data_IF_129455256278
#
_entry.id   IF_129455256278
#
_cell.length_a   1.000
_cell.length_b   1.000
_cell.length_c   1.000
_cell.angle_alpha   90.00
_cell.angle_beta   90.00
_cell.angle_gamma   90.00
#
_symmetry.space_group_name_H-M   'P 1'
#
loop_
_entity.id
_entity.type
_entity.pdbx_description
1 polymer ?
#
# COMPACT_ATOMS: atom_id res chain seq x y z
N UNK A 1 0.57 6.26 -31.07
CA UNK A 1 -0.32 4.84 -30.90
C UNK A 1 0.13 3.71 -31.41
N UNK A 2 -0.67 3.93 -33.01
CA UNK A 2 -0.30 2.69 -33.79
C UNK A 2 0.68 3.11 -34.11
N UNK A 3 1.46 3.89 -34.40
CA UNK A 3 3.06 3.96 -35.22
C UNK A 3 4.25 3.39 -33.77
N UNK A 4 3.70 3.87 -32.54
CA UNK A 4 4.62 3.19 -31.65
C UNK A 4 4.16 1.31 -32.13
N UNK A 5 3.12 1.26 -31.51
CA UNK A 5 3.13 -0.61 -31.53
C UNK A 5 3.86 -0.72 -32.73
N UNK A 6 3.85 0.05 -34.04
CA UNK A 6 4.20 -0.96 -35.51
C UNK A 6 6.08 -1.08 -34.88
N UNK A 7 5.98 0.16 -34.76
CA UNK A 7 7.95 0.20 -34.37
C UNK A 7 8.85 -0.49 -33.08
N UNK A 8 7.55 -0.65 -32.16
CA UNK A 8 8.34 -1.21 -30.87
C UNK A 8 7.68 -2.55 -30.98
N UNK A 9 6.63 -2.78 -31.21
CA UNK A 9 5.93 -4.34 -31.16
C UNK A 9 5.63 -4.87 -29.08
N UNK A 10 5.25 -3.49 -28.92
CA UNK A 10 5.25 -4.14 -27.13
C UNK A 10 4.30 -5.06 -26.73
N UNK A 11 4.82 -6.28 -26.11
CA UNK A 11 4.04 -7.58 -25.79
C UNK A 11 2.52 -7.03 -24.93
N UNK A 12 1.60 -7.79 -25.44
CA UNK A 12 -0.04 -7.80 -25.34
C UNK A 12 0.28 -7.52 -23.97
N UNK A 13 -1.06 -6.89 -24.07
CA UNK A 13 -1.44 -6.32 -22.43
C UNK A 13 -2.21 -7.81 -21.87
N UNK A 14 -1.69 -8.66 -21.23
CA UNK A 14 -2.53 -9.54 -20.66
C UNK A 14 -3.52 -9.24 -19.20
N UNK A 15 -4.76 -9.59 -19.39
CA UNK A 15 -5.61 -9.39 -18.15
C UNK A 15 -5.18 -10.08 -16.34
N UNK A 16 -5.00 -9.54 -15.19
CA UNK A 16 -4.85 -9.70 -14.04
C UNK A 16 -5.79 -11.14 -14.58
N UNK A 17 -5.15 -11.98 -13.53
CA UNK A 17 -6.31 -13.23 -12.84
C UNK A 17 -7.61 -12.49 -12.09
N UNK A 18 -8.79 -13.52 -12.25
CA UNK A 18 -9.76 -13.20 -11.64
C UNK A 18 -9.76 -12.86 -10.15
N UNK A 19 -8.97 -14.19 -9.82
CA UNK A 19 -8.82 -13.95 -8.45
C UNK A 19 -7.94 -12.74 -7.57
N UNK A 20 -7.04 -12.31 -8.46
CA UNK A 20 -6.06 -10.84 -8.34
C UNK A 20 -7.13 -9.87 -8.20
N UNK A 21 -7.86 -9.73 -9.31
CA UNK A 21 -8.76 -8.45 -9.55
C UNK A 21 -10.06 -8.40 -8.30
N UNK A 22 -10.16 -9.90 -7.81
CA UNK A 22 -11.10 -9.75 -6.58
C UNK A 22 -10.76 -9.47 -5.48
N UNK A 23 -9.20 -9.67 -4.99
CA UNK A 23 -8.37 -9.39 -4.25
C UNK A 23 -8.24 -7.24 -4.06
N UNK A 24 -7.95 -7.44 -5.18
CA UNK A 24 -7.73 -5.64 -5.08
C UNK A 24 -9.26 -5.56 -5.32
N UNK A 25 -10.89 -5.66 -5.53
CA UNK A 25 -12.02 -4.73 -5.17
C UNK A 25 -11.91 -5.01 -3.66
N UNK A 26 -11.83 -6.41 -3.36
CA UNK A 26 -12.09 -6.08 -1.92
C UNK A 26 -11.14 -5.37 -0.58
N UNK A 27 -9.81 -5.44 -1.18
CA UNK A 27 -8.90 -4.42 -0.59
C UNK A 27 -9.34 -2.51 -0.24
N UNK A 28 -9.39 -2.56 -1.83
CA UNK A 28 -10.20 -1.22 -2.17
C UNK A 28 -11.51 -0.75 -1.28
N UNK A 29 -12.04 -1.36 -1.27
CA UNK A 29 -13.80 -1.60 -0.40
C UNK A 29 -13.37 -1.55 1.38
N UNK A 30 -12.45 -2.81 1.27
CA UNK A 30 -11.65 -2.47 3.23
C UNK A 30 -11.16 -1.01 3.04
N UNK A 31 -10.36 -0.53 2.45
CA UNK A 31 -10.44 0.80 2.73
C UNK A 31 -10.98 1.63 2.20
N UNK A 32 -11.81 1.72 1.98
CA UNK A 32 -13.20 2.87 1.77
C UNK A 32 -13.67 2.93 2.89
N UNK A 33 -14.15 1.82 3.36
CA UNK A 33 -14.78 1.17 4.79
C UNK A 33 -14.00 1.71 6.29
N UNK A 34 -12.56 1.62 6.02
CA UNK A 34 -11.74 1.94 7.37
C UNK A 34 -11.80 3.94 6.97
N UNK A 35 -11.57 4.28 6.25
CA UNK A 35 -11.80 5.93 6.02
C UNK A 35 -13.08 6.29 6.48
N UNK A 36 -14.14 5.62 6.36
CA UNK A 36 -15.51 6.05 6.82
C UNK A 36 -15.53 5.63 7.99
N UNK A 37 -15.18 4.50 8.34
CA UNK A 37 -15.26 4.24 9.97
C UNK A 37 -14.45 5.86 10.70
N UNK A 38 -13.51 5.88 10.45
CA UNK A 38 -12.29 6.81 10.91
C UNK A 38 -13.08 8.09 10.79
N UNK A 39 -13.90 8.64 9.69
CA UNK A 39 -14.56 10.21 10.05
C UNK A 39 -15.62 9.93 10.92
N UNK A 40 -16.32 8.60 10.80
CA UNK A 40 -17.12 8.63 11.93
C UNK A 40 -17.06 8.62 13.35
N UNK A 41 -15.88 7.82 13.72
CA UNK A 41 -15.75 8.13 14.93
C UNK A 41 -14.49 9.89 14.95
N UNK A 42 -14.58 10.16 14.26
CA UNK A 42 -14.16 11.83 14.61
C UNK A 42 -15.25 12.93 15.04
N UNK A 43 -16.29 12.38 13.89
CA UNK A 43 -17.25 12.96 14.36
C UNK A 43 -18.09 12.84 16.36
N UNK A 44 -17.72 11.33 16.05
CA UNK A 44 -18.21 10.91 17.34
C UNK A 44 -17.77 11.82 18.82
N UNK A 45 -16.65 12.23 18.44
CA UNK A 45 -15.74 12.88 19.43
C UNK A 45 -16.33 14.73 19.92
N UNK A 46 -16.95 15.17 18.63
CA UNK A 46 -16.96 16.36 18.81
C UNK A 46 -18.86 16.55 18.72
N UNK A 47 -19.57 15.67 18.40
CA UNK A 47 -21.02 14.99 18.32
C UNK A 47 -21.70 15.61 19.01
N UNK A 48 -23.15 16.43 18.91
CA UNK A 48 -23.86 16.44 20.43
C UNK A 48 -24.55 15.34 20.63
N UNK A 49 -25.06 15.24 22.16
CA UNK A 49 -25.42 13.85 22.48
C UNK A 49 -26.83 13.07 21.88
N UNK A 50 -27.28 13.98 21.11
CA UNK A 50 -29.09 13.80 20.57
C UNK A 50 -28.25 12.72 19.42
N UNK A 51 -27.04 13.03 18.81
CA UNK A 51 -26.16 12.13 17.55
C UNK A 51 -25.81 10.97 17.85
N UNK A 52 -24.87 10.67 19.10
CA UNK A 52 -23.95 9.66 19.63
C UNK A 52 -24.65 8.32 19.20
N UNK A 53 -26.18 7.67 19.47
CA UNK A 53 -26.88 6.87 19.20
C UNK A 53 -26.75 6.34 17.54
N UNK A 54 -26.58 7.40 17.10
CA UNK A 54 -27.46 7.33 15.29
C UNK A 54 -26.08 6.84 14.48
N UNK A 55 -24.49 7.48 15.23
CA UNK A 55 -23.31 7.57 15.08
C UNK A 55 -22.44 6.30 15.65
N UNK A 56 -23.12 5.84 16.97
CA UNK A 56 -22.44 4.29 17.24
C UNK A 56 -23.35 3.07 16.53
N UNK A 57 -24.46 2.92 16.24
CA UNK A 57 -25.19 2.04 15.31
C UNK A 57 -24.23 1.95 13.84
N UNK A 58 -24.05 3.16 13.31
CA UNK A 58 -23.30 3.45 12.24
C UNK A 58 -21.95 2.63 12.05
N UNK A 59 -21.64 3.18 13.06
CA UNK A 59 -19.97 2.53 13.13
C UNK A 59 -20.03 0.96 13.58
N UNK A 60 -21.23 0.60 14.51
CA UNK A 60 -21.18 -1.35 14.62
C UNK A 60 -21.51 -2.19 13.21
N UNK A 61 -21.89 -0.98 12.37
CA UNK A 61 -22.43 -1.79 10.69
C UNK A 61 -21.06 -1.19 10.31
N UNK A 62 -20.55 -0.52 10.00
CA UNK A 62 -19.23 0.03 9.73
C UNK A 62 -17.97 -1.67 10.13
N UNK A 63 -18.25 -1.75 11.28
CA UNK A 63 -17.51 -2.84 11.98
C UNK A 63 -17.44 -4.27 11.44
N UNK A 64 -18.95 -4.34 11.59
CA UNK A 64 -19.13 -5.80 11.14
C UNK A 64 -18.97 -5.70 9.67
N UNK A 65 -19.33 -5.39 8.70
CA UNK A 65 -18.52 -5.16 7.50
C UNK A 65 -17.21 -5.32 7.08
N UNK A 66 -16.20 -4.67 7.92
CA UNK A 66 -15.11 -4.42 7.82
C UNK A 66 -14.62 -6.08 8.35
N UNK A 67 -15.30 -6.65 9.45
CA UNK A 67 -14.65 -8.57 9.62
C UNK A 67 -15.26 -8.86 8.77
N UNK A 68 -16.48 -8.42 7.69
CA UNK A 68 -16.85 -9.55 7.15
C UNK A 68 -16.22 -9.52 5.58
N UNK A 69 -15.51 -7.91 5.31
CA UNK A 69 -14.31 -8.50 4.09
C UNK A 69 -13.08 -8.94 4.49
N UNK A 70 -12.91 -8.33 5.73
CA UNK A 70 -11.28 -9.41 5.90
C UNK A 70 -11.24 -10.64 5.71
N UNK A 71 -12.40 -11.36 6.41
CA UNK A 71 -12.52 -13.00 6.12
C UNK A 71 -13.12 -13.66 5.04
N UNK A 72 -13.48 -12.43 3.63
CA UNK A 72 -13.55 -12.84 2.47
C UNK A 72 -12.24 -12.31 1.85
N UNK A 73 -11.21 -11.82 2.30
CA UNK A 73 -9.93 -11.46 2.12
C UNK A 73 -8.86 -12.92 2.28
N UNK A 74 -9.22 -13.35 3.56
CA UNK A 74 -8.74 -14.28 3.69
C UNK A 74 -8.67 -15.79 3.04
N UNK A 75 -10.31 -16.08 2.95
CA UNK A 75 -10.66 -17.22 2.57
C UNK A 75 -10.60 -17.25 1.11
N UNK A 76 -10.50 -15.88 0.38
CA UNK A 76 -9.61 -15.88 -1.08
C UNK A 76 -7.85 -16.30 -1.28
N UNK A 77 -7.28 -15.66 -0.24
CA UNK A 77 -5.96 -15.66 -0.13
C UNK A 77 -5.87 -17.23 0.57
N UNK A 78 -6.73 -18.01 1.37
CA UNK A 78 -5.97 -18.85 1.75
C UNK A 78 -6.71 -20.34 0.58
N UNK A 79 -7.07 -20.00 -0.34
CA UNK A 79 -7.91 -20.98 -1.45
C UNK A 79 -7.04 -21.26 -2.53
N UNK A 80 -5.77 -20.14 -2.66
CA UNK A 80 -4.91 -20.00 -3.55
C UNK A 80 -3.99 -20.34 -2.57
N UNK A 81 -3.15 -21.41 -3.14
CA UNK A 81 -1.90 -21.91 -2.99
C UNK A 81 -0.32 -21.04 -3.26
N UNK A 82 -0.73 -20.44 -3.89
CA UNK A 82 0.41 -19.47 -4.64
C UNK A 82 0.48 -18.18 -3.48
N UNK A 83 -0.58 -17.73 -3.84
CA UNK A 83 -1.08 -16.66 -3.17
C UNK A 83 -0.81 -16.85 -1.93
N UNK A 84 -1.57 -17.74 -0.72
CA UNK A 84 -1.03 -18.55 0.38
C UNK A 84 0.28 -18.46 0.98
N UNK A 85 1.35 -19.22 -0.27
CA UNK A 85 2.65 -18.73 0.13
C UNK A 85 3.12 -17.93 0.21
N UNK A 86 2.78 -16.77 -0.67
CA UNK A 86 3.33 -15.23 -0.78
C UNK A 86 2.88 -14.62 0.37
N UNK A 87 1.70 -15.04 1.16
CA UNK A 87 1.45 -14.31 2.18
C UNK A 87 2.20 -14.46 3.90
N UNK A 88 2.78 -16.47 3.17
CA UNK A 88 3.66 -16.45 4.64
C UNK A 88 4.43 -15.62 4.47
N UNK A 89 5.33 -15.51 3.01
CA UNK A 89 6.61 -14.56 3.04
C UNK A 89 6.67 -13.45 3.35
N UNK A 90 5.72 -12.90 2.55
CA UNK A 90 5.31 -11.56 3.49
C UNK A 90 5.14 -11.51 5.01
N UNK A 91 4.48 -11.76 5.52
CA UNK A 91 4.50 -11.87 7.05
C UNK A 91 5.62 -12.51 7.65
N UNK A 92 6.57 -13.04 6.68
CA UNK A 92 7.86 -12.79 7.89
C UNK A 92 8.64 -12.26 7.63
N UNK A 93 8.14 -11.11 7.12
CA UNK A 93 9.18 -9.40 6.87
C UNK A 93 8.26 -8.67 8.46
N UNK A 94 9.56 -8.58 9.19
CA UNK A 94 9.27 -7.82 10.56
C UNK A 94 8.50 -6.65 9.75
N UNK A 95 7.26 -5.66 10.51
CA UNK A 95 6.83 -4.76 10.23
C UNK A 95 5.30 -5.41 9.27
N UNK A 96 5.32 -6.25 8.50
CA UNK A 96 4.38 -6.46 7.92
C UNK A 96 3.17 -7.86 8.11
N UNK A 97 2.21 -6.77 8.55
CA UNK A 97 1.10 -7.71 9.02
C UNK A 97 0.02 -8.33 7.88
N UNK A 98 -0.75 -8.91 8.80
CA UNK A 98 -2.13 -9.52 7.49
C UNK A 98 -2.97 -8.46 6.23
N UNK A 99 -3.04 -7.29 7.03
CA UNK A 99 -3.39 -6.29 6.33
C UNK A 99 -2.55 -5.96 5.19
N UNK A 100 -1.16 -5.14 5.86
CA UNK A 100 -0.53 -4.57 4.50
C UNK A 100 0.15 -6.19 3.68
N UNK A 101 0.27 -7.16 4.09
CA UNK A 101 0.03 -8.46 3.12
C UNK A 101 -0.66 -8.31 2.09
N UNK A 102 -1.86 -8.40 2.36
CA UNK A 102 -3.24 -8.31 1.68
C UNK A 102 -2.85 -7.33 0.19
N UNK A 103 -2.21 -5.91 0.82
CA UNK A 103 -2.92 -5.02 0.25
C UNK A 103 -1.33 -5.28 -0.65
N UNK A 104 -0.28 -5.83 -0.26
CA UNK A 104 0.58 -6.14 -1.43
C UNK A 104 0.69 -7.10 -2.28
N UNK A 105 -0.22 -8.17 -1.77
CA UNK A 105 -0.37 -8.94 -2.98
C UNK A 105 -1.32 -8.17 -3.70
N UNK A 106 -2.63 -8.15 -3.89
CA UNK A 106 -3.47 -7.09 -4.24
C UNK A 106 -2.77 -5.88 -5.62
N UNK A 107 -1.71 -5.27 -4.89
CA UNK A 107 -0.47 -4.83 -6.74
C UNK A 107 0.93 -5.48 -6.82
N UNK A 108 0.52 -6.36 -6.44
CA UNK A 108 2.38 -7.05 -7.09
C UNK A 108 1.72 -8.41 -7.75
N UNK A 109 0.14 -8.86 -8.22
CA UNK A 109 -0.50 -10.14 -8.54
C UNK A 109 0.22 -11.11 -8.09
N UNK A 110 -0.47 -12.28 -8.70
CA UNK A 110 0.07 -13.52 -8.93
C UNK A 110 1.87 -13.87 -9.28
N UNK A 111 1.97 -13.36 -10.60
CA UNK A 111 3.29 -12.78 -11.04
C UNK A 111 3.76 -12.04 -10.94
N UNK A 112 5.26 -12.16 -10.70
CA UNK A 112 6.56 -11.33 -10.00
C UNK A 112 6.52 -10.22 -11.48
N UNK A 113 5.85 -9.10 -11.15
CA UNK A 113 5.64 -7.63 -12.06
C UNK A 113 7.36 -7.13 -12.10
N UNK A 114 7.97 -7.67 -10.98
CA UNK A 114 9.04 -6.82 -10.66
C UNK A 114 10.39 -7.46 -10.78
N UNK A 115 11.29 -7.09 -11.54
CA UNK A 115 12.80 -8.06 -11.26
C UNK A 115 13.21 -7.54 -10.45
N UNK A 116 13.44 -6.18 -9.53
CA UNK A 116 14.29 -5.52 -8.68
C UNK A 116 13.26 -4.55 -7.61
N UNK A 117 13.92 -4.78 -6.97
CA UNK A 117 13.38 -3.89 -5.28
C UNK A 117 13.14 -2.23 -5.81
N UNK A 118 14.19 -1.48 -7.00
CA UNK A 118 13.69 -0.28 -7.61
C UNK A 118 12.43 -0.11 -8.29
N UNK A 119 12.22 -1.31 -9.31
CA UNK A 119 11.36 -0.89 -10.36
C UNK A 119 9.95 -1.49 -9.32
N UNK A 120 9.78 -1.85 -8.10
CA UNK A 120 8.81 -1.78 -7.79
C UNK A 120 8.55 -0.20 -6.44
N UNK A 121 9.73 -0.06 -6.17
CA UNK A 121 9.60 1.36 -5.23
C UNK A 121 9.39 2.48 -6.80
N UNK A 122 9.81 2.08 -7.63
CA UNK A 122 8.86 3.02 -8.67
C UNK A 122 7.38 2.92 -9.19
N UNK A 123 7.46 1.94 -9.17
CA UNK A 123 5.93 1.47 -9.58
C UNK A 123 5.13 2.46 -8.28
N UNK A 124 5.23 1.88 -6.61
CA UNK A 124 4.99 2.44 -5.74
C UNK A 124 4.88 3.69 -5.87
N UNK A 125 5.65 4.88 -6.72
CA UNK A 125 5.66 6.27 -6.62
C UNK A 125 6.87 6.68 -5.08
N UNK A 126 7.71 5.76 -5.20
CA UNK A 126 8.64 5.91 -3.56
C UNK A 126 10.07 6.88 -4.17
N UNK A 127 10.62 6.61 -5.42
CA UNK A 127 11.22 7.09 -6.20
C UNK A 127 11.65 8.74 -6.40
N UNK A 128 12.68 9.28 -6.23
CA UNK A 128 12.96 10.53 -5.81
C UNK A 128 12.63 10.84 -7.59
N UNK A 129 12.22 12.36 -7.82
CA UNK A 129 12.32 12.89 -9.00
C UNK A 129 12.87 14.18 -8.82
N UNK A 130 14.07 13.96 -9.72
CA UNK A 130 14.62 15.55 -9.47
C UNK A 130 13.58 16.43 -10.66
N UNK A 131 14.27 17.36 -10.26
CA UNK A 131 13.23 19.05 -11.25
C UNK A 131 14.77 19.85 -11.36
N UNK A 132 15.40 19.45 -12.62
CA UNK A 132 16.30 20.24 -13.06
C UNK A 132 16.04 20.32 -14.37
N UNK A 133 16.33 21.97 -14.61
CA UNK A 133 16.13 21.96 -16.17
C UNK A 133 17.03 23.72 -16.17
N UNK A 134 18.08 23.07 -17.45
CA UNK A 134 19.48 23.60 -17.76
C UNK A 134 20.28 24.47 -16.43
N UNK A 135 20.78 25.12 -16.56
CA UNK A 135 21.65 25.61 -15.47
C UNK A 135 21.13 26.32 -14.23
N UNK A 136 19.91 26.63 -14.63
CA UNK A 136 18.98 28.06 -13.66
C UNK A 136 18.22 27.03 -12.88
N UNK A 137 17.71 25.86 -13.05
CA UNK A 137 16.53 25.36 -12.39
C UNK A 137 17.28 24.30 -11.71
N UNK A 138 17.24 23.98 -10.40
CA UNK A 138 18.12 23.45 -9.54
C UNK A 138 17.07 23.73 -7.94
N UNK A 139 16.06 22.50 -8.19
CA UNK A 139 14.85 22.51 -7.07
C UNK A 139 15.38 20.91 -6.31
N UNK A 140 15.00 21.06 -5.30
CA UNK A 140 15.07 20.25 -4.22
C UNK A 140 14.23 18.97 -4.68
N UNK A 141 15.17 17.35 -4.76
CA UNK A 141 13.97 16.28 -5.42
C UNK A 141 13.09 16.28 -3.89
N UNK A 142 11.75 15.48 -4.86
CA UNK A 142 11.07 15.36 -4.01
C UNK A 142 10.32 13.74 -4.77
N UNK A 143 9.92 13.13 -3.62
CA UNK A 143 9.03 11.39 -4.31
C UNK A 143 8.07 11.89 -5.15
N UNK A 144 8.08 11.10 -6.14
CA UNK A 144 7.38 11.05 -7.35
C UNK A 144 5.90 11.13 -7.00
N UNK A 145 5.52 10.14 -6.29
CA UNK A 145 3.45 9.96 -6.15
C UNK A 145 3.07 9.13 -6.77
N UNK A 146 4.03 8.84 -8.44
CA UNK A 146 3.15 8.68 -9.11
C UNK A 146 2.55 7.01 -9.48
N UNK A 147 3.01 6.42 -8.46
CA UNK A 147 1.93 5.35 -8.22
C UNK A 147 0.81 5.19 -7.21
N UNK A 148 0.33 3.86 -7.02
CA UNK A 148 -0.94 3.61 -6.23
C UNK A 148 -0.66 4.12 -4.56
N UNK A 149 -1.75 5.18 -4.53
CA UNK A 149 -1.60 6.02 -2.87
C UNK A 149 -2.06 4.87 -1.85
N UNK A 150 -2.70 3.94 -2.24
CA UNK A 150 -3.12 2.86 -0.81
C UNK A 150 -1.73 1.83 -0.99
N UNK A 151 -0.69 1.60 -1.72
CA UNK A 151 0.79 1.03 -1.70
C UNK A 151 1.55 1.43 -0.77
N UNK A 152 1.33 2.93 -1.10
CA UNK A 152 2.18 3.80 -0.27
C UNK A 152 1.89 4.10 0.94
N UNK A 153 0.53 3.82 1.59
CA UNK A 153 0.15 4.20 2.79
C UNK A 153 0.11 2.79 3.39
N UNK A 154 0.45 1.65 3.31
CA UNK A 154 0.29 0.30 3.35
C UNK A 154 1.92 0.18 3.49
N UNK A 155 2.78 0.82 3.26
CA UNK A 155 3.86 0.68 3.17
C UNK A 155 4.95 1.40 4.04
N UNK A 156 4.02 2.43 4.62
CA UNK A 156 4.36 3.24 5.72
C UNK A 156 5.16 2.63 6.88
N UNK A 157 4.15 1.99 7.57
CA UNK A 157 3.97 1.79 8.87
C UNK A 157 5.11 0.63 9.39
N UNK A 158 5.19 -0.39 8.13
CA UNK A 158 6.03 -1.63 7.66
C UNK A 158 7.50 -0.83 7.88
N UNK A 159 7.40 0.25 6.57
CA UNK A 159 9.28 1.11 6.97
C UNK A 159 9.47 1.61 8.25
N UNK A 160 8.74 2.02 9.15
CA UNK A 160 8.56 2.88 10.18
C UNK A 160 9.17 1.64 10.96
N UNK A 161 8.56 0.57 11.32
CA UNK A 161 8.69 -0.68 11.90
C UNK A 161 10.08 -1.21 11.69
N UNK A 162 9.84 -1.43 10.28
CA UNK A 162 11.72 -1.82 10.11
C UNK A 162 12.70 -0.96 10.49
N UNK A 163 12.68 0.36 10.46
CA UNK A 163 13.78 1.45 10.93
C UNK A 163 14.44 1.00 12.18
N UNK A 164 13.27 0.99 13.02
CA UNK A 164 13.42 0.96 14.76
C UNK A 164 14.15 -0.60 15.26
N UNK A 165 13.42 -1.27 14.81
CA UNK A 165 13.12 -3.01 15.37
C UNK A 165 14.32 -3.91 14.17
N UNK A 166 14.62 -3.62 13.18
CA UNK A 166 16.22 -4.40 12.44
C UNK A 166 17.20 -3.76 12.71
N UNK A 167 18.11 -4.92 12.39
CA UNK A 167 19.51 -4.31 12.52
C UNK A 167 20.30 -3.66 11.09
N UNK A 168 19.78 -3.82 10.16
CA UNK A 168 19.90 -2.59 9.03
C UNK A 168 18.84 -1.95 8.88
N UNK A 169 17.73 -1.17 9.62
CA UNK A 169 17.23 -0.29 9.59
C UNK A 169 17.76 0.47 10.54
N UNK A 170 18.62 0.06 11.99
CA UNK A 170 18.77 1.00 13.38
C UNK A 170 20.34 1.49 12.32
N UNK A 171 20.90 0.52 11.69
CA UNK A 171 22.46 1.30 10.63
C UNK A 171 21.92 2.06 9.88
N UNK A 172 20.50 2.44 9.27
CA UNK A 172 20.13 3.20 7.62
C UNK A 172 19.80 4.69 8.86
N UNK A 173 19.05 4.55 9.63
CA UNK A 173 18.83 5.17 10.47
C UNK A 173 20.22 6.14 11.30
N UNK A 174 21.30 5.38 11.54
CA UNK A 174 22.67 5.77 12.51
C UNK A 174 22.97 6.73 11.17
N UNK A 175 23.47 6.39 9.72
CA UNK A 175 23.76 6.92 9.72
C UNK A 175 22.87 7.96 8.43
N UNK A 176 21.90 7.91 8.46
CA UNK A 176 21.06 9.40 8.45
C UNK A 176 21.32 10.19 8.87
N UNK A 177 21.30 10.28 10.54
CA UNK A 177 21.50 10.91 11.66
C UNK A 177 22.93 11.42 11.69
N UNK A 178 24.03 10.95 11.36
CA UNK A 178 25.52 11.09 10.76
C UNK A 178 25.85 11.98 9.89
N UNK A 179 24.88 11.92 8.88
CA UNK A 179 25.16 13.08 7.96
C UNK A 179 23.45 14.27 8.32
N UNK A 180 23.34 14.38 9.19
CA UNK A 180 22.63 15.73 10.21
C UNK A 180 20.83 15.59 9.34
N UNK A 181 20.57 14.16 9.17
CA UNK A 181 19.27 14.23 8.74
C UNK A 181 18.57 13.45 9.75
N UNK A 182 17.53 13.75 10.25
CA UNK A 182 15.98 13.27 11.50
C UNK A 182 15.61 12.01 10.97
N UNK A 183 15.65 11.37 10.87
CA UNK A 183 14.85 10.30 10.88
C UNK A 183 13.42 10.67 11.87
N UNK A 184 12.56 10.98 10.62
CA UNK A 184 10.83 11.42 10.83
C UNK A 184 10.09 10.46 10.91
#
# INVERSE_FOLDING_TARGET
LAEFCRQKRPAAWEAPHPTERALKALVLRHQALTEMQTQEKNRRETAPEVQLTSIDILLGCLSAELARIEKQIKDLTDNDPDMKQRRKLLNSIPGIGEKTAAVLLAYTGLKLKFGTARQFAAYAGLTPVQHESGSSVMRASRMSKAGPVHLRKALYMPALSALYHTAWGKAFRKRLEGNGKRAK
#
